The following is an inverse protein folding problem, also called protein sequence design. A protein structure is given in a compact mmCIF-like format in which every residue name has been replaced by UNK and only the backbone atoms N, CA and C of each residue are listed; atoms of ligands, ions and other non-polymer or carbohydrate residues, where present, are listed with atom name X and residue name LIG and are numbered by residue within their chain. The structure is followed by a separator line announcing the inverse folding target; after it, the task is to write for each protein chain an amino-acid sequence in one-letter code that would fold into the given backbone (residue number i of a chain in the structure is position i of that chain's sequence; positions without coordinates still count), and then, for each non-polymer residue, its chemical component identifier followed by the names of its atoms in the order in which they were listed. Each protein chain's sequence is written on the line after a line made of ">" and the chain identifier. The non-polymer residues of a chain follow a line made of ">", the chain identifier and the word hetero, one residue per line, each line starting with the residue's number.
data_IF_079548201246
#
_entry.id   IF_079548201246
#
_cell.length_a   1.000
_cell.length_b   1.000
_cell.length_c   1.000
_cell.angle_alpha   90.00
_cell.angle_beta   90.00
_cell.angle_gamma   90.00
#
_symmetry.space_group_name_H-M   'P 1'
#
loop_
_entity.id
_entity.type
_entity.pdbx_description
1 polymer ?
#
# COMPACT_ATOMS: atom_id res chain seq x y z
N UNK A 1 -8.76 -19.57 7.92
CA UNK A 1 -7.41 -19.55 7.26
C UNK A 1 -6.93 -18.08 7.08
N UNK A 2 -5.64 -18.11 7.19
CA UNK A 2 -4.83 -16.40 7.01
C UNK A 2 -5.15 -16.33 5.87
N UNK A 3 -5.49 -15.79 4.63
CA UNK A 3 -5.62 -15.14 3.43
C UNK A 3 -3.97 -14.30 3.48
N UNK A 4 -3.22 -14.69 2.08
CA UNK A 4 -2.00 -13.67 2.57
C UNK A 4 -2.72 -13.05 0.75
N UNK A 5 -2.27 -11.57 0.63
CA UNK A 5 -2.59 -11.18 -0.66
C UNK A 5 -0.90 -10.64 -1.03
N UNK A 6 -0.74 -10.57 -2.26
CA UNK A 6 0.58 -9.90 -2.50
C UNK A 6 0.47 -9.15 -3.85
N UNK A 7 0.27 -7.44 -3.29
CA UNK A 7 1.08 -6.45 -4.17
C UNK A 7 1.57 -6.57 -4.98
N UNK A 8 1.93 -6.67 -6.22
CA UNK A 8 2.87 -6.75 -7.02
C UNK A 8 3.72 -5.15 -6.95
N UNK A 9 2.71 -3.82 -6.96
CA UNK A 9 3.87 -2.64 -6.80
C UNK A 9 3.00 -2.05 -6.00
N UNK A 10 3.36 -0.93 -5.27
CA UNK A 10 2.90 -0.28 -4.35
C UNK A 10 3.06 1.29 -4.63
N UNK A 11 4.16 1.84 -5.04
CA UNK A 11 4.33 2.76 -5.10
C UNK A 11 5.71 2.77 -6.47
N UNK A 12 5.40 3.50 -6.85
CA UNK A 12 7.07 3.94 -8.04
C UNK A 12 7.89 5.23 -7.85
N UNK A 13 8.94 5.42 -7.66
CA UNK A 13 9.56 6.93 -7.32
C UNK A 13 9.17 7.72 -8.26
N UNK A 14 8.69 9.54 -8.17
CA UNK A 14 8.29 10.10 -9.37
C UNK A 14 7.77 10.81 -8.89
N UNK A 15 6.20 11.71 -9.18
CA UNK A 15 5.65 12.55 -8.67
C UNK A 15 4.63 12.37 -7.72
N UNK A 16 4.26 13.23 -6.99
CA UNK A 16 3.34 12.67 -5.98
C UNK A 16 1.95 13.26 -6.17
N UNK A 17 0.83 12.82 -5.49
CA UNK A 17 -0.45 13.91 -5.64
C UNK A 17 -0.50 14.80 -5.18
N UNK A 18 0.52 15.80 -4.71
CA UNK A 18 0.86 17.05 -4.12
C UNK A 18 1.71 18.01 -4.93
N UNK A 19 1.93 17.24 -6.09
CA UNK A 19 3.02 18.00 -7.03
C UNK A 19 4.24 18.09 -6.42
N UNK A 20 4.81 17.11 -5.57
CA UNK A 20 6.31 17.05 -4.81
C UNK A 20 6.61 15.93 -5.84
N UNK A 21 7.96 15.56 -5.75
CA UNK A 21 8.57 14.02 -6.51
C UNK A 21 9.09 13.16 -4.60
N UNK A 22 8.79 12.50 -5.26
CA UNK A 22 9.15 11.00 -4.18
C UNK A 22 10.51 10.67 -4.84
N UNK A 23 11.73 10.75 -3.88
CA UNK A 23 13.32 10.27 -4.58
C UNK A 23 12.88 8.98 -4.37
N UNK A 24 13.66 8.02 -5.10
CA UNK A 24 14.12 6.58 -4.79
C UNK A 24 14.81 6.27 -3.45
N UNK A 25 15.31 7.11 -3.07
CA UNK A 25 15.99 6.65 -1.61
C UNK A 25 14.87 6.59 -0.65
N UNK A 26 13.85 7.40 -0.86
CA UNK A 26 12.46 7.11 0.44
C UNK A 26 12.01 5.80 0.63
N UNK A 27 11.22 5.39 -1.02
CA UNK A 27 11.25 3.79 -1.19
C UNK A 27 12.21 2.80 -0.90
N UNK A 28 13.32 3.19 -0.69
CA UNK A 28 14.45 2.15 -0.36
C UNK A 28 14.55 2.08 0.97
N UNK A 29 14.91 3.55 1.91
CA UNK A 29 14.68 3.30 3.59
C UNK A 29 13.27 3.21 3.43
N UNK A 30 12.38 3.02 3.26
CA UNK A 30 10.83 2.72 3.82
C UNK A 30 10.91 1.22 3.69
N UNK A 31 11.46 0.43 2.66
CA UNK A 31 11.55 -0.92 2.70
C UNK A 31 12.76 -1.37 3.39
N UNK A 32 14.25 -0.77 3.70
CA UNK A 32 14.58 -1.16 4.55
C UNK A 32 14.25 -1.00 6.02
N UNK A 33 13.91 -0.32 6.65
CA UNK A 33 13.00 0.42 7.63
C UNK A 33 12.17 -0.31 8.15
N UNK A 34 11.49 -0.82 7.55
CA UNK A 34 9.97 -0.99 8.02
C UNK A 34 9.65 -2.53 8.71
N UNK A 35 9.14 -2.31 9.51
CA UNK A 35 9.08 -3.59 10.70
C UNK A 35 7.68 -3.01 11.47
N UNK A 36 6.89 -3.99 10.63
CA UNK A 36 4.85 -4.38 12.09
C UNK A 36 5.57 -4.17 13.29
N UNK A 37 6.55 -4.49 14.09
CA UNK A 37 6.32 -4.50 15.21
C UNK A 37 6.73 -2.97 16.20
N UNK A 38 7.43 -2.34 15.31
CA UNK A 38 7.92 -1.01 15.61
C UNK A 38 6.53 -0.09 14.97
N UNK A 39 6.04 -0.11 14.14
CA UNK A 39 4.65 0.48 13.33
C UNK A 39 3.95 -0.20 11.95
N UNK A 40 2.99 -1.07 12.77
CA UNK A 40 2.63 -1.57 11.65
C UNK A 40 1.58 -1.03 10.66
N UNK A 41 1.95 -0.54 9.19
CA UNK A 41 0.90 0.22 8.20
C UNK A 41 -0.42 -0.63 8.05
N UNK A 42 -1.66 0.22 8.42
CA UNK A 42 -2.38 -0.43 7.71
C UNK A 42 -3.03 0.17 6.12
N UNK A 43 -3.86 -0.94 5.92
CA UNK A 43 -4.72 -0.91 4.54
C UNK A 43 -5.57 0.03 4.85
N UNK A 44 -5.98 0.90 4.33
CA UNK A 44 -7.16 1.71 4.38
C UNK A 44 -7.47 2.29 3.16
N UNK A 45 -9.21 2.80 3.01
CA UNK A 45 -9.84 3.26 1.57
C UNK A 45 -9.23 4.73 1.83
N UNK A 46 -9.06 5.10 0.40
CA UNK A 46 -8.99 6.57 -0.23
C UNK A 46 -7.90 7.59 1.07
N UNK A 47 -7.57 6.76 1.93
CA UNK A 47 -6.51 7.48 3.08
C UNK A 47 -7.20 8.25 4.08
N UNK A 48 -8.23 7.10 4.69
CA UNK A 48 -9.36 7.33 5.53
C UNK A 48 -9.01 6.59 6.54
N UNK A 49 -8.60 6.46 8.02
CA UNK A 49 -8.63 5.39 8.70
C UNK A 49 -9.82 5.91 9.76
N UNK A 50 -10.76 5.16 10.13
CA UNK A 50 -11.85 5.60 11.24
C UNK A 50 -11.93 4.89 12.37
N UNK A 51 -11.89 5.28 13.19
CA UNK A 51 -11.39 5.01 14.75
C UNK A 51 -12.56 4.06 15.26
N UNK A 52 -13.64 3.99 14.17
CA UNK A 52 -14.60 3.64 14.54
C UNK A 52 -15.11 1.69 13.72
N UNK A 53 -14.70 0.91 14.43
CA UNK A 53 -14.86 -0.38 13.34
C UNK A 53 -15.90 -0.59 12.46
N UNK A 54 -17.21 -0.12 12.89
CA UNK A 54 -18.11 -0.32 12.12
C UNK A 54 -18.44 0.84 10.87
N UNK A 55 -17.48 1.53 10.80
CA UNK A 55 -16.92 2.27 9.61
C UNK A 55 -16.80 2.18 8.32
N UNK A 56 -17.19 2.68 7.53
CA UNK A 56 -16.96 1.90 5.75
C UNK A 56 -15.75 2.24 5.89
N UNK A 57 -14.85 3.64 6.98
CA UNK A 57 -13.65 3.64 6.66
C UNK A 57 -12.16 2.78 7.55
N UNK A 58 -12.98 1.99 8.10
CA UNK A 58 -12.00 0.85 8.84
C UNK A 58 -11.33 0.25 7.77
N UNK A 59 -10.40 -0.35 8.51
CA UNK A 59 -9.18 -1.20 8.25
C UNK A 59 -9.66 -2.01 7.19
N UNK A 60 -8.88 -2.02 6.21
CA UNK A 60 -8.99 -3.26 5.24
C UNK A 60 -8.15 -4.25 5.00
N UNK A 61 -6.86 -4.24 5.85
CA UNK A 61 -5.69 -5.32 6.39
C UNK A 61 -4.25 -4.86 6.82
N UNK A 62 -3.45 -5.01 6.59
CA UNK A 62 -2.30 -5.10 7.50
C UNK A 62 -1.23 -5.59 6.08
N UNK A 63 -0.17 -4.16 6.12
CA UNK A 63 0.82 -4.30 5.69
C UNK A 63 1.86 -5.36 6.50
N UNK A 64 2.12 -6.48 5.83
CA UNK A 64 3.11 -7.67 6.10
C UNK A 64 4.79 -7.17 6.25
N UNK A 65 5.31 -7.33 5.00
CA UNK A 65 5.96 -6.83 4.72
C UNK A 65 6.30 -5.81 3.48
N UNK A 66 7.44 -5.00 3.31
CA UNK A 66 7.80 -4.00 2.02
C UNK A 66 9.16 -4.83 1.62
N UNK A 67 9.94 -4.47 0.42
CA UNK A 67 10.63 -5.09 -0.21
C UNK A 67 11.04 -3.34 -1.47
N UNK A 68 11.79 -2.87 -1.73
CA UNK A 68 12.39 -2.21 -3.35
C UNK A 68 12.65 -2.65 -3.96
N UNK A 69 12.59 -2.36 -5.26
CA UNK A 69 13.40 -2.96 -6.51
C UNK A 69 13.50 -1.90 -7.60
N UNK A 70 13.97 -1.95 -8.39
CA UNK A 70 14.14 -1.23 -9.90
C UNK A 70 13.47 -2.33 -10.53
N UNK A 71 12.55 -1.38 -11.19
CA UNK A 71 11.54 -2.04 -12.60
C UNK A 71 11.49 -1.19 -13.73
N UNK A 72 11.74 -1.73 -14.62
CA UNK A 72 11.47 -0.88 -15.85
C UNK A 72 10.16 -0.38 -16.57
N UNK A 73 9.89 1.54 -16.51
CA UNK A 73 8.55 1.84 -17.08
C UNK A 73 8.80 2.50 -18.08
N UNK A 74 8.20 2.26 -19.26
CA UNK A 74 8.47 3.35 -20.32
C UNK A 74 9.79 3.07 -20.89
N UNK A 75 10.53 2.00 -20.80
CA UNK A 75 12.10 2.27 -21.33
C UNK A 75 12.72 2.74 -19.99
N UNK A 76 12.55 3.33 -18.72
CA UNK A 76 13.09 4.21 -18.30
C UNK A 76 12.97 2.98 -16.68
N UNK A 77 14.31 3.02 -16.04
CA UNK A 77 14.62 2.34 -14.58
C UNK A 77 14.09 3.33 -13.86
N UNK A 78 13.15 2.78 -12.73
CA UNK A 78 12.60 3.51 -11.59
C UNK A 78 12.59 2.56 -10.55
N UNK A 79 12.90 3.08 -9.12
CA UNK A 79 12.54 2.57 -8.31
C UNK A 79 11.25 2.01 -7.57
N UNK A 80 11.01 1.29 -7.77
CA UNK A 80 9.62 0.61 -7.60
C UNK A 80 9.17 0.20 -5.46
N UNK A 81 8.49 0.74 -4.62
CA UNK A 81 7.98 -0.65 -3.57
C UNK A 81 6.65 -1.04 -3.50
N UNK A 82 7.17 -2.43 -3.16
CA UNK A 82 6.18 -3.73 -3.11
C UNK A 82 5.99 -3.93 -1.59
N UNK A 83 4.78 -4.34 -1.93
CA UNK A 83 4.07 -4.82 -0.54
C UNK A 83 3.09 -6.43 -0.48
N UNK A 84 3.34 -7.02 0.55
CA UNK A 84 2.48 -8.49 1.29
C UNK A 84 1.84 -8.05 2.07
N UNK A 85 0.44 -7.72 1.72
CA UNK A 85 -0.74 -7.95 2.94
C UNK A 85 -1.67 -9.04 3.31
N UNK A 86 -1.83 -8.78 4.67
CA UNK A 86 -3.07 -9.37 4.80
C UNK A 86 -4.52 -8.83 5.18
N UNK A 87 -5.16 -9.20 3.34
CA UNK A 87 -6.49 -8.37 3.54
C UNK A 87 -7.89 -8.93 4.51
N UNK A 88 -7.91 -8.17 4.76
CA UNK A 88 -9.90 -8.95 5.33
C UNK A 88 -10.95 -9.21 3.82
N UNK A 89 -11.83 -10.08 4.58
CA UNK A 89 -12.63 -10.62 3.36
C UNK A 89 -13.32 -9.68 2.77
N UNK A 90 -13.29 -8.19 3.20
CA UNK A 90 -13.75 -6.77 2.51
C UNK A 90 -13.18 -6.29 1.26
N UNK A 91 -11.71 -6.20 1.72
CA UNK A 91 -11.06 -6.03 1.05
C UNK A 91 -10.93 -6.81 -0.36
N UNK A 92 -11.02 -8.14 -0.34
CA UNK A 92 -10.98 -9.55 -1.04
C UNK A 92 -12.35 -9.09 -2.32
N UNK A 93 -13.66 -8.76 -1.48
CA UNK A 93 -14.37 -8.78 -2.03
C UNK A 93 -14.78 -7.57 -3.21
N UNK A 94 -14.24 -6.35 -2.25
CA UNK A 94 -14.11 -4.73 -3.45
C UNK A 94 -12.81 -5.49 -4.65
N UNK A 95 -11.96 -5.99 -4.29
CA UNK A 95 -11.09 -6.17 -5.39
C UNK A 95 -11.63 -7.02 -6.26
N UNK A 96 -12.32 -8.19 -5.84
CA UNK A 96 -12.83 -8.98 -6.94
C UNK A 96 -14.56 -8.54 -7.66
N UNK A 97 -14.68 -7.28 -7.22
CA UNK A 97 -15.87 -6.43 -7.91
C UNK A 97 -15.39 -5.10 -8.89
N UNK A 98 -13.85 -5.75 -8.64
CA UNK A 98 -12.93 -4.24 -9.36
C UNK A 98 -13.51 -3.11 -8.94
N UNK A 99 -13.42 -2.85 -7.25
CA UNK A 99 -13.42 -1.85 -6.54
C UNK A 99 -12.16 -1.65 -5.93
N UNK A 100 -11.68 -0.60 -5.95
CA UNK A 100 -10.43 0.04 -5.11
C UNK A 100 -8.92 -0.79 -5.69
N UNK A 101 -9.37 -0.82 -7.06
CA UNK A 101 -7.94 -1.66 -7.65
C UNK A 101 -6.55 -1.03 -7.68
N UNK A 102 -6.53 0.21 -7.64
CA UNK A 102 -5.20 0.69 -7.39
C UNK A 102 -4.90 1.54 -5.94
N UNK A 103 -3.25 1.49 -6.07
CA UNK A 103 -3.21 1.42 -4.76
C UNK A 103 -2.04 2.83 -4.42
N UNK A 104 -2.08 3.34 -3.26
CA UNK A 104 -1.20 4.59 -3.06
C UNK A 104 -0.46 4.39 -1.37
N UNK A 105 0.73 4.87 -1.74
CA UNK A 105 0.92 5.04 0.04
C UNK A 105 1.61 6.04 0.24
N UNK A 106 1.47 6.46 1.83
CA UNK A 106 1.61 7.45 3.00
C UNK A 106 2.80 7.00 3.21
N UNK A 107 4.11 7.91 3.15
CA UNK A 107 5.50 7.95 3.73
C UNK A 107 5.32 9.14 4.69
N UNK A 108 6.34 8.77 5.63
CA UNK A 108 7.12 9.89 6.81
C UNK A 108 8.24 10.04 6.60
N UNK A 109 8.49 11.01 5.98
CA UNK A 109 10.32 11.06 5.97
C UNK A 109 11.25 11.36 6.77
N UNK A 110 10.41 11.72 8.03
CA UNK A 110 11.18 12.05 9.35
C UNK A 110 10.63 11.03 10.40
N UNK A 111 10.42 9.38 9.87
CA UNK A 111 9.50 8.54 10.89
C UNK A 111 10.88 8.57 12.22
N UNK A 112 9.45 8.88 13.85
CA UNK A 112 10.28 9.18 15.26
C UNK A 112 11.60 9.93 14.90
N UNK A 113 12.13 10.67 14.44
CA UNK A 113 12.79 12.08 13.71
C UNK A 113 14.33 10.89 13.75
N UNK A 114 14.32 9.90 12.50
CA UNK A 114 15.11 9.73 12.30
C UNK A 114 15.88 9.95 11.09
N UNK A 115 15.27 11.22 10.47
CA UNK A 115 15.80 11.55 9.10
C UNK A 115 15.76 10.60 8.36
N UNK A 116 15.06 9.04 7.96
CA UNK A 116 14.33 8.14 6.96
C UNK A 116 13.05 8.31 6.93
N UNK A 117 13.27 8.14 5.47
CA UNK A 117 11.42 7.50 5.35
C UNK A 117 11.37 6.21 6.07
N UNK A 118 9.64 6.47 6.21
CA UNK A 118 9.06 5.25 6.38
C UNK A 118 7.13 4.87 5.77
N UNK A 119 7.39 4.08 5.97
CA UNK A 119 5.63 3.71 5.56
C UNK A 119 5.01 3.49 5.98
N UNK A 120 3.94 4.30 6.66
CA UNK A 120 2.70 4.75 7.51
C UNK A 120 1.15 4.30 7.53
N UNK A 121 1.29 4.26 5.59
CA UNK A 121 -0.04 3.95 5.44
C UNK A 121 -0.37 3.28 3.82
N UNK A 122 -1.21 2.23 3.57
CA UNK A 122 -1.32 2.21 2.49
C UNK A 122 -2.59 2.34 1.84
N UNK A 123 -3.09 3.14 0.97
CA UNK A 123 -4.56 3.05 0.26
C UNK A 123 -4.88 2.52 -0.46
N UNK A 124 -6.03 2.03 -0.85
CA UNK A 124 -6.76 1.67 -1.83
C UNK A 124 -7.87 2.68 -2.40
N UNK A 125 -7.88 2.66 -3.54
CA UNK A 125 -9.07 3.90 -4.26
C UNK A 125 -9.54 2.90 -5.81
N UNK A 126 -10.21 4.33 -6.23
CA UNK A 126 -10.59 3.70 -7.58
C UNK A 126 -10.31 4.86 -8.62
N UNK A 127 -9.24 6.12 -8.06
CA UNK A 127 -9.14 7.08 -8.67
C UNK A 127 -7.33 7.46 -8.80
N UNK A 128 -6.81 6.71 -9.60
CA UNK A 128 -5.75 6.59 -10.55
C UNK A 128 -5.16 8.20 -10.07
N UNK A 129 -4.31 8.34 -9.71
CA UNK A 129 -3.61 9.87 -9.70
C UNK A 129 -2.65 9.45 -11.09
N UNK A 130 -3.66 9.88 -12.49
CA UNK A 130 -2.36 9.74 -13.47
C UNK A 130 -1.43 11.45 -13.75
N UNK A 131 -0.59 11.05 -13.79
CA UNK A 131 0.48 11.89 -14.33
C UNK A 131 -0.20 13.16 -15.24
N UNK A 132 0.10 14.31 -14.66
CA UNK A 132 -0.60 15.24 -14.78
C UNK A 132 -1.88 15.79 -15.44
N UNK A 133 -3.09 14.97 -14.18
CA UNK A 133 -4.47 16.01 -14.61
C UNK A 133 -4.30 17.13 -13.74
N UNK A 134 -5.48 17.84 -14.90
CA UNK A 134 -6.00 19.10 -13.68
C UNK A 134 -5.86 19.11 -11.95
N UNK A 135 -6.62 17.80 -11.75
CA UNK A 135 -6.71 17.77 -10.54
C UNK A 135 -5.43 17.67 -9.48
N UNK A 136 -4.97 16.46 -10.28
CA UNK A 136 -3.40 16.77 -9.32
C UNK A 136 -2.78 18.26 -9.51
N UNK A 137 -2.86 18.51 -10.72
CA UNK A 137 -2.00 20.44 -10.50
C UNK A 137 -3.13 21.21 -9.41
N UNK A 138 -4.36 21.17 -9.73
CA UNK A 138 -5.30 21.52 -8.52
C UNK A 138 -4.60 22.00 -6.96
N UNK A 139 -4.96 20.34 -6.89
CA UNK A 139 -4.27 19.49 -5.37
C UNK A 139 -2.81 20.30 -4.93
N UNK A 140 -1.84 20.24 -6.15
CA UNK A 140 -0.55 20.72 -5.45
C UNK A 140 -0.90 22.48 -6.01
N UNK A 141 -1.36 22.81 -6.11
CA UNK A 141 -1.74 24.60 -6.18
C UNK A 141 -2.03 24.64 -4.61
N UNK A 142 -2.89 24.01 -4.05
CA UNK A 142 -4.05 24.19 -3.27
C UNK A 142 -3.00 24.36 -1.82
N UNK A 143 -2.17 23.67 -1.79
CA UNK A 143 -1.38 23.63 -0.32
C UNK A 143 -1.53 22.99 0.43
N UNK A 144 -1.59 23.68 1.87
CA UNK A 144 -2.24 23.41 2.94
C UNK A 144 -4.17 23.44 2.63
N UNK A 145 -4.81 23.70 1.70
CA UNK A 145 -5.94 23.83 1.39
C UNK A 145 -6.18 22.54 0.49
N UNK A 146 -5.27 21.56 0.18
CA UNK A 146 -5.73 20.86 -0.75
C UNK A 146 -6.72 19.86 -0.29
N UNK A 147 -7.41 19.26 -0.75
CA UNK A 147 -8.63 18.00 -0.24
C UNK A 147 -7.97 17.16 0.63
N UNK A 148 -6.74 16.19 0.19
CA UNK A 148 -6.00 15.78 0.51
C UNK A 148 -5.45 15.71 1.91
N UNK A 149 -5.19 17.12 2.10
CA UNK A 149 -4.05 17.65 3.06
C UNK A 149 -4.88 17.39 4.61
N UNK A 150 -6.05 17.05 5.02
CA UNK A 150 -6.47 16.84 6.10
C UNK A 150 -6.35 15.16 6.31
N UNK A 151 -6.30 14.61 5.50
CA UNK A 151 -5.62 12.82 5.20
C UNK A 151 -4.81 12.25 5.36
N UNK A 152 -4.03 12.94 5.80
CA UNK A 152 -2.53 13.00 6.42
C UNK A 152 -2.63 12.81 7.27
N UNK A 153 -1.48 11.87 8.11
CA UNK A 153 -1.52 11.51 9.66
C UNK A 153 -0.70 12.89 10.00
N UNK A 154 0.27 12.91 9.07
CA UNK A 154 1.23 14.33 9.40
C UNK A 154 1.03 15.12 8.30
N UNK A 155 1.39 16.79 8.34
CA UNK A 155 1.20 17.36 7.13
C UNK A 155 2.51 17.28 6.14
N UNK A 156 3.58 16.52 7.15
CA UNK A 156 4.98 16.64 6.16
C UNK A 156 4.58 15.38 5.08
N UNK A 157 3.97 14.26 5.44
CA UNK A 157 3.95 12.97 5.18
C UNK A 157 3.71 13.13 3.46
N UNK A 158 4.10 12.33 2.66
CA UNK A 158 3.61 12.38 1.63
C UNK A 158 2.80 10.98 0.86
N UNK A 159 1.87 11.33 0.31
CA UNK A 159 1.09 10.07 -0.78
C UNK A 159 1.54 10.37 -1.92
N UNK A 160 1.95 8.87 -2.90
CA UNK A 160 2.07 8.30 -3.92
C UNK A 160 1.12 8.81 -5.05
N UNK A 161 1.33 8.86 -5.83
CA UNK A 161 0.21 8.93 -7.51
C UNK A 161 -0.12 7.60 -6.77
N UNK A 162 -1.33 6.65 -7.35
CA UNK A 162 -2.05 5.94 -6.66
C UNK A 162 -1.51 4.97 -8.38
N UNK A 163 -1.25 3.99 -8.47
CA UNK A 163 -0.88 3.07 -9.46
C UNK A 163 -2.04 1.71 -9.67
N UNK A 164 -2.17 1.36 -10.56
CA UNK A 164 -2.71 0.29 -10.87
C UNK A 164 -1.84 -1.01 -10.19
N UNK A 165 -2.67 -2.27 -9.72
CA UNK A 165 -2.12 -3.13 -8.81
C UNK A 165 -2.86 -4.73 -8.68
N UNK A 166 -2.58 -5.12 -9.69
CA UNK A 166 -2.75 -7.17 -9.55
C UNK A 166 -2.02 -7.31 -7.78
N UNK A 167 -3.57 -7.75 -7.37
CA UNK A 167 -3.42 -8.43 -6.06
C UNK A 167 -3.73 -10.01 -6.26
N UNK A 168 -2.32 -10.63 -6.19
CA UNK A 168 -2.63 -12.12 -6.38
C UNK A 168 -3.01 -12.66 -4.67
N UNK A 169 -4.26 -13.24 -4.67
CA UNK A 169 -5.02 -13.74 -3.52
C UNK A 169 -4.42 -15.43 -3.86
N UNK A 170 -3.70 -15.71 -2.63
CA UNK A 170 -3.41 -17.27 -2.25
C UNK A 170 -3.86 -17.55 -1.22
N UNK A 171 -4.58 -18.74 -1.66
CA UNK A 171 -5.35 -19.41 -0.43
C UNK A 171 -4.43 -20.76 0.01
N UNK A 172 -3.86 -20.38 1.58
CA UNK A 172 -3.07 -21.25 2.25
C UNK A 172 -3.63 -22.96 2.06
N UNK A 173 -3.78 -23.27 1.65
CA UNK A 173 -4.44 -24.72 1.18
C UNK A 173 -3.64 -25.16 2.69
N UNK A 174 -4.63 -25.58 3.36
CA UNK A 174 -4.66 -26.56 4.56
C UNK A 174 -3.79 -28.24 3.78
N UNK A 175 -2.75 -28.32 4.15
CA UNK A 175 -1.65 -29.17 3.76
C UNK A 175 -2.29 -30.07 4.76
N UNK A 176 -3.37 -30.54 4.44
CA UNK A 176 -4.24 -31.83 5.06
C UNK A 176 -3.44 -33.03 5.14
N UNK A 177 -3.06 -34.06 6.08
CA UNK A 177 -2.46 -34.73 5.73
C UNK A 177 -2.42 -35.56 4.53
N UNK A 178 -1.30 -35.78 3.86
CA UNK A 178 -0.87 -36.25 2.57
C UNK A 178 -1.44 -37.46 2.42
N UNK A 179 -1.69 -38.04 1.36
CA UNK A 179 -2.13 -39.51 0.76
C UNK A 179 -1.44 -40.65 1.30
N UNK A 180 -0.20 -40.11 1.30
CA UNK A 180 0.80 -41.34 1.88
C UNK A 180 0.59 -41.14 3.64
N UNK A 181 0.44 -40.44 4.11
CA UNK A 181 -0.02 -40.30 5.73
C UNK A 181 -1.25 -40.78 6.14
N UNK A 182 -2.20 -40.94 5.36
CA UNK A 182 -3.45 -41.50 5.40
C UNK A 182 -3.36 -42.93 5.14
N UNK A 183 -2.45 -43.28 4.16
CA UNK A 183 -2.69 -45.00 4.12
C UNK A 183 -1.54 -45.28 5.14
N UNK A 184 -0.62 -44.83 5.54
CA UNK A 184 0.46 -45.29 6.82
C UNK A 184 -0.48 -45.68 8.17
N UNK A 185 -1.83 -45.02 8.08
CA UNK A 185 -2.82 -45.09 9.23
C UNK A 185 -3.89 -46.03 9.70
N UNK A 186 -3.23 -46.75 8.26
CA UNK A 186 -4.51 -48.34 7.91
C UNK A 186 -3.51 -49.48 7.90
N UNK A 187 -2.67 -49.37 8.84
CA UNK A 187 -1.92 -50.49 8.76
C UNK A 187 -1.15 -51.12 10.08
#
# INVERSE_FOLDING_TARGET
>A
MAKKAKFKRVAVAGQTTDGRTIAPEWLTQAAKNYNREKYGARVNLEHYLSPFPDSDFRAYGDVLSVYAEEVEIDGEKKMALFADIDPTEDLIKLNKARQKVYTSVELDLDFAGTGEAYLVGLAVTNTPASLGTEYLQFCAGAGDKSPLAARKQKSTNLFTCAIETEVEFTEEGDKGPSLLEKVKGMF
#
